data_IF_913365067110
#
_entry.id   IF_913365067110
#
_cell.length_a   1.000
_cell.length_b   1.000
_cell.length_c   1.000
_cell.angle_alpha   90.00
_cell.angle_beta   90.00
_cell.angle_gamma   90.00
#
_symmetry.space_group_name_H-M   'P 1'
#
loop_
_entity.id
_entity.type
_entity.pdbx_description
1 polymer ?
#
# COMPACT_ATOMS: atom_id res chain seq x y z
N UNK A 1 -29.63 -5.08 3.83
CA UNK A 1 -29.19 -3.81 3.69
C UNK A 1 -28.44 -3.80 2.57
N UNK A 2 -29.06 -2.45 1.53
CA UNK A 2 -28.24 -2.25 0.45
C UNK A 2 -27.66 -1.32 1.14
N UNK A 3 -26.08 -1.00 0.35
CA UNK A 3 -25.42 0.00 0.60
C UNK A 3 -25.13 0.73 -0.92
N UNK A 4 -25.11 1.55 -0.98
CA UNK A 4 -24.57 2.28 -2.88
C UNK A 4 -23.74 3.80 -2.52
N UNK A 5 -22.57 3.79 -3.10
CA UNK A 5 -21.62 4.99 -3.44
C UNK A 5 -20.97 4.87 -4.49
N UNK A 6 -20.50 6.00 -4.84
CA UNK A 6 -19.42 6.00 -6.05
C UNK A 6 -17.76 5.81 -4.95
N UNK A 7 -17.22 5.33 -5.62
CA UNK A 7 -15.58 5.20 -5.00
C UNK A 7 -15.26 6.78 -4.89
N UNK A 8 -14.88 6.53 -3.42
CA UNK A 8 -14.46 7.74 -2.55
C UNK A 8 -12.78 7.76 -1.78
N UNK A 9 -11.61 7.17 -2.31
CA UNK A 9 -11.04 6.74 -1.33
C UNK A 9 -10.50 5.63 -0.77
N UNK A 10 -9.89 5.31 0.09
CA UNK A 10 -9.77 3.77 0.95
C UNK A 10 -11.20 3.92 2.15
N UNK A 11 -11.96 4.59 2.21
CA UNK A 11 -13.20 4.82 3.01
C UNK A 11 -13.46 3.67 3.66
N UNK A 12 -14.61 3.76 4.69
CA UNK A 12 -15.47 2.69 5.05
C UNK A 12 -16.15 1.86 4.00
N UNK A 13 -16.50 2.28 2.96
CA UNK A 13 -16.90 1.75 1.64
C UNK A 13 -16.00 0.68 0.75
N UNK A 14 -15.48 1.21 0.79
CA UNK A 14 -13.94 0.65 0.23
C UNK A 14 -13.97 -0.59 1.23
N UNK A 15 -13.49 -1.02 2.40
CA UNK A 15 -13.02 -1.55 3.22
C UNK A 15 -14.09 -2.70 2.88
N UNK A 16 -15.38 -2.41 3.15
CA UNK A 16 -16.90 -2.91 3.02
C UNK A 16 -17.08 -3.84 1.47
N UNK A 17 -16.14 -2.90 0.28
CA UNK A 17 -16.06 -3.76 -1.04
C UNK A 17 -15.13 -4.55 -1.12
N UNK A 18 -13.85 -4.27 -0.25
CA UNK A 18 -12.57 -5.47 -0.26
C UNK A 18 -13.10 -6.95 0.34
N UNK A 19 -13.75 -6.49 1.69
CA UNK A 19 -14.46 -7.39 2.23
C UNK A 19 -15.23 -8.49 1.59
N UNK A 20 -16.28 -7.55 0.56
CA UNK A 20 -17.38 -8.83 -0.57
C UNK A 20 -16.42 -9.66 -1.14
N UNK A 21 -15.60 -8.64 -1.88
CA UNK A 21 -14.80 -9.28 -2.97
C UNK A 21 -14.22 -10.75 -2.69
N UNK A 22 -13.33 -10.64 -1.52
CA UNK A 22 -12.53 -11.42 -0.68
C UNK A 22 -13.36 -12.07 -0.15
N UNK A 23 -14.66 -12.45 -0.23
CA UNK A 23 -15.76 -13.55 1.04
C UNK A 23 -15.58 -12.89 2.38
N UNK A 24 -15.06 -11.97 2.68
CA UNK A 24 -15.08 -12.01 4.28
C UNK A 24 -16.67 -11.22 5.47
N UNK A 25 -17.15 -11.09 4.05
CA UNK A 25 -18.28 -10.80 5.07
C UNK A 25 -19.58 -11.27 3.68
N UNK A 26 -20.62 -10.91 4.52
CA UNK A 26 -21.94 -11.84 3.48
C UNK A 26 -22.58 -10.53 2.45
N UNK A 27 -21.63 -9.46 2.16
CA UNK A 27 -22.21 -8.72 1.09
C UNK A 27 -22.18 -9.23 0.02
N UNK A 28 -22.97 -8.61 -1.01
CA UNK A 28 -22.23 -9.60 -2.94
C UNK A 28 -21.75 -8.01 -3.80
N UNK A 29 -20.81 -7.52 -3.95
CA UNK A 29 -20.44 -6.46 -4.57
C UNK A 29 -20.85 -6.39 -6.46
N UNK A 30 -21.93 -5.25 -6.22
CA UNK A 30 -22.24 -4.72 -7.55
C UNK A 30 -21.68 -3.33 -8.02
N UNK A 31 -21.15 -4.01 -9.20
CA UNK A 31 -20.38 -3.07 -10.28
C UNK A 31 -21.04 -2.58 -11.06
N UNK A 32 -20.84 -1.44 -11.58
CA UNK A 32 -22.23 -0.52 -12.78
C UNK A 32 -21.25 0.20 -13.67
N UNK A 33 -20.20 -0.31 -14.70
CA UNK A 33 -19.17 0.45 -15.19
C UNK A 33 -20.32 1.43 -16.16
N UNK A 34 -19.73 2.16 -16.76
CA UNK A 34 -20.07 3.25 -17.81
C UNK A 34 -20.41 2.57 -18.75
N UNK A 35 -19.91 1.31 -19.56
CA UNK A 35 -20.04 1.04 -20.62
C UNK A 35 -21.54 0.31 -20.80
N UNK A 36 -21.70 -0.09 -19.59
CA UNK A 36 -22.78 -1.15 -19.43
C UNK A 36 -23.96 -0.53 -19.23
N UNK A 37 -24.12 0.80 -19.46
CA UNK A 37 -25.45 1.33 -19.33
C UNK A 37 -25.69 2.12 -21.00
N UNK A 38 -26.43 1.64 -21.23
CA UNK A 38 -27.49 2.02 -22.86
C UNK A 38 -27.12 3.38 -23.05
N UNK A 39 -27.04 3.97 -24.11
CA UNK A 39 -26.64 5.54 -24.51
C UNK A 39 -25.52 5.97 -24.65
N UNK A 40 -24.46 5.51 -23.54
CA UNK A 40 -22.98 5.80 -23.41
C UNK A 40 -22.10 4.96 -23.98
N UNK A 41 -21.70 5.80 -24.82
CA UNK A 41 -20.51 5.42 -25.58
C UNK A 41 -19.33 5.97 -25.96
N UNK A 42 -18.22 6.17 -26.24
CA UNK A 42 -16.69 6.72 -26.26
C UNK A 42 -17.11 7.97 -26.67
N UNK A 43 -18.15 8.54 -27.37
CA UNK A 43 -18.26 10.28 -27.75
C UNK A 43 -18.52 10.38 -26.27
N UNK A 44 -19.74 9.71 -25.49
CA UNK A 44 -20.12 10.23 -24.46
C UNK A 44 -19.14 10.22 -23.28
N UNK A 45 -18.23 9.74 -23.73
CA UNK A 45 -16.98 9.44 -22.47
C UNK A 45 -15.80 10.87 -22.44
N UNK A 46 -15.85 10.73 -23.99
CA UNK A 46 -15.03 12.22 -24.10
C UNK A 46 -15.55 13.24 -23.87
N UNK A 47 -17.15 13.60 -24.09
CA UNK A 47 -17.99 14.65 -23.92
C UNK A 47 -17.31 15.04 -22.30
N UNK A 48 -18.05 13.77 -21.20
CA UNK A 48 -17.87 13.89 -19.74
C UNK A 48 -16.84 14.44 -19.51
N UNK A 49 -15.50 13.66 -19.94
CA UNK A 49 -14.23 14.08 -19.50
C UNK A 49 -14.13 15.12 -19.41
N UNK A 50 -14.45 15.99 -21.01
CA UNK A 50 -14.02 17.47 -21.27
C UNK A 50 -14.68 18.09 -20.30
N UNK A 51 -16.34 17.88 -19.94
CA UNK A 51 -16.86 18.94 -18.93
C UNK A 51 -16.54 18.16 -17.60
N UNK A 52 -15.93 17.46 -17.21
CA UNK A 52 -15.27 17.19 -15.81
C UNK A 52 -13.93 17.31 -15.39
N UNK A 53 -13.41 16.21 -15.50
CA UNK A 53 -12.12 15.49 -15.51
C UNK A 53 -11.62 14.33 -15.37
N UNK A 54 -10.81 13.72 -15.76
CA UNK A 54 -10.54 12.54 -16.12
C UNK A 54 -10.71 11.81 -14.92
N UNK A 55 -9.85 12.22 -13.37
CA UNK A 55 -10.24 11.84 -11.96
C UNK A 55 -11.79 11.57 -11.44
N UNK A 56 -12.45 12.57 -12.16
CA UNK A 56 -13.49 12.39 -11.70
C UNK A 56 -14.75 11.22 -12.19
N UNK A 57 -13.94 11.46 -13.44
CA UNK A 57 -14.58 10.32 -14.60
C UNK A 57 -14.08 9.23 -14.01
N UNK A 58 -13.30 8.62 -14.08
CA UNK A 58 -12.80 7.41 -13.33
C UNK A 58 -13.38 6.96 -11.91
N UNK A 59 -13.74 7.95 -10.79
CA UNK A 59 -14.26 7.65 -9.64
C UNK A 59 -16.22 7.45 -9.77
N UNK A 60 -16.83 8.41 -11.20
CA UNK A 60 -18.14 7.75 -10.96
C UNK A 60 -18.47 7.13 -11.95
N UNK A 61 -17.56 7.00 -13.15
CA UNK A 61 -18.52 6.26 -13.93
C UNK A 61 -17.47 4.70 -14.38
N UNK A 62 -15.75 5.21 -14.09
CA UNK A 62 -15.45 3.56 -14.14
C UNK A 62 -15.43 2.97 -12.59
N UNK A 63 -15.63 3.51 -11.62
CA UNK A 63 -15.88 3.11 -10.51
C UNK A 63 -14.63 2.44 -10.11
N UNK A 64 -13.79 3.57 -10.30
CA UNK A 64 -12.63 3.27 -9.60
C UNK A 64 -12.22 3.75 -8.47
N UNK A 65 -11.79 3.00 -7.25
CA UNK A 65 -11.16 3.51 -5.82
C UNK A 65 -9.84 4.48 -5.87
N UNK A 66 -9.90 5.30 -6.25
CA UNK A 66 -8.95 6.49 -6.86
C UNK A 66 -8.24 6.47 -4.88
N UNK A 67 -7.03 6.36 -4.46
CA UNK A 67 -6.54 6.76 -3.25
C UNK A 67 -6.82 8.25 -3.41
N UNK A 68 -6.29 8.81 -2.32
CA UNK A 68 -6.19 10.41 -2.29
C UNK A 68 -5.62 11.32 -3.15
N UNK A 69 -6.42 11.84 -3.73
CA UNK A 69 -6.01 12.72 -4.96
C UNK A 69 -4.68 13.41 -4.95
N UNK A 70 -4.40 13.93 -3.55
CA UNK A 70 -3.07 14.51 -3.78
C UNK A 70 -1.64 13.55 -3.15
N UNK A 71 -1.85 12.30 -4.34
CA UNK A 71 -0.89 11.32 -4.16
C UNK A 71 0.25 11.34 -4.85
N UNK A 72 1.83 11.41 -4.87
CA UNK A 72 3.12 11.69 -5.40
C UNK A 72 3.20 10.91 -6.37
N UNK A 73 2.55 9.94 -6.24
CA UNK A 73 2.22 8.83 -7.20
C UNK A 73 0.52 8.65 -7.27
N UNK A 74 0.44 8.62 -9.25
CA UNK A 74 -0.83 8.35 -9.38
C UNK A 74 -1.48 7.18 -9.33
N UNK A 75 -2.84 6.86 -8.96
CA UNK A 75 -2.94 5.11 -7.99
C UNK A 75 -3.13 4.47 -9.23
N UNK A 76 -3.24 4.41 -10.39
CA UNK A 76 -3.11 3.82 -11.30
C UNK A 76 -1.39 2.72 -11.44
N UNK A 77 -0.58 3.56 -11.46
CA UNK A 77 0.47 3.41 -10.97
C UNK A 77 1.23 2.39 -10.51
N UNK A 78 0.37 2.86 -8.68
CA UNK A 78 0.63 2.17 -8.01
C UNK A 78 -0.43 0.77 -7.82
N UNK A 79 -1.52 0.23 -8.72
CA UNK A 79 -2.21 -0.76 -9.01
C UNK A 79 -1.49 -1.70 -10.06
N UNK A 80 -0.34 -1.30 -11.08
CA UNK A 80 0.44 -2.08 -11.27
C UNK A 80 2.02 -2.73 -10.75
N UNK A 81 2.24 -1.92 -9.67
CA UNK A 81 3.32 -2.57 -8.90
C UNK A 81 2.86 -4.06 -8.78
N UNK A 82 3.85 -5.17 -8.58
CA UNK A 82 3.67 -6.74 -8.58
C UNK A 82 3.79 -6.49 -6.65
N UNK A 83 2.64 -7.25 -6.23
CA UNK A 83 2.81 -7.75 -4.60
C UNK A 83 4.10 -8.87 -4.89
N UNK A 84 4.92 -8.66 -3.88
CA UNK A 84 5.88 -9.64 -3.23
C UNK A 84 5.14 -10.52 -2.46
N UNK A 85 4.85 -12.19 -2.25
CA UNK A 85 4.30 -12.82 -1.51
C UNK A 85 5.22 -12.95 -0.18
N UNK A 86 4.65 -12.92 1.24
CA UNK A 86 6.06 -12.89 2.19
C UNK A 86 6.14 -13.94 2.66
N UNK A 87 7.42 -14.50 3.42
CA UNK A 87 7.30 -15.99 3.70
C UNK A 87 7.05 -15.81 5.13
N UNK A 88 7.42 -14.74 6.01
CA UNK A 88 6.72 -14.85 7.07
C UNK A 88 6.09 -13.42 7.38
N UNK A 89 5.22 -13.30 8.58
CA UNK A 89 4.58 -12.01 8.76
C UNK A 89 4.11 -12.22 10.20
N UNK A 90 4.78 -11.44 11.00
CA UNK A 90 4.77 -11.22 12.69
C UNK A 90 4.60 -10.19 13.00
N UNK A 91 3.62 -9.69 13.73
CA UNK A 91 3.88 -8.54 14.73
C UNK A 91 4.32 -6.91 13.66
N UNK A 92 3.67 -6.88 12.73
CA UNK A 92 4.01 -5.59 11.94
C UNK A 92 5.39 -6.10 10.59
N UNK A 93 6.58 -7.50 11.21
CA UNK A 93 7.23 -7.54 10.58
C UNK A 93 7.19 -8.68 9.42
N UNK A 94 7.24 -7.85 8.04
CA UNK A 94 7.18 -9.34 6.90
C UNK A 94 8.54 -9.84 6.04
N UNK A 95 9.03 -10.38 6.48
CA UNK A 95 10.14 -11.22 5.90
C UNK A 95 9.76 -11.73 4.07
N UNK A 96 10.04 -11.25 2.78
CA UNK A 96 10.43 -11.56 1.99
C UNK A 96 11.45 -12.61 1.07
N UNK A 97 12.53 -12.51 1.85
CA UNK A 97 14.05 -13.75 1.97
C UNK A 97 14.49 -13.70 2.97
N UNK A 98 14.93 -14.71 3.26
CA UNK A 98 15.69 -15.30 3.85
C UNK A 98 17.08 -14.20 3.88
N UNK A 99 17.97 -13.97 5.11
CA UNK A 99 19.20 -13.38 5.01
C UNK A 99 20.22 -14.95 4.04
N UNK A 100 21.18 -13.99 3.72
CA UNK A 100 22.03 -15.09 2.80
C UNK A 100 23.25 -14.13 3.04
N UNK A 101 24.42 -15.11 3.84
CA UNK A 101 25.85 -14.84 4.20
C UNK A 101 26.57 -14.19 3.57
N UNK A 102 26.60 -14.20 2.31
CA UNK A 102 27.41 -13.47 0.91
C UNK A 102 26.65 -12.53 0.46
N UNK A 103 25.03 -11.77 1.25
CA UNK A 103 24.99 -10.80 1.31
C UNK A 103 24.79 -9.64 1.65
N UNK A 104 25.25 -8.32 1.02
CA UNK A 104 24.98 -7.06 1.85
C UNK A 104 24.05 -6.46 2.06
N UNK A 105 23.39 -5.91 3.12
CA UNK A 105 22.45 -5.43 3.24
C UNK A 105 22.41 -3.91 3.92
N UNK A 106 21.11 -3.06 3.54
CA UNK A 106 20.82 -1.86 4.14
C UNK A 106 19.48 -1.56 4.54
N UNK A 107 19.60 -1.08 5.90
CA UNK A 107 18.20 -1.18 6.48
C UNK A 107 17.89 0.27 6.73
N UNK A 108 16.77 0.85 6.35
CA UNK A 108 16.28 2.30 6.35
C UNK A 108 14.47 2.56 7.10
N UNK A 109 15.40 2.97 8.31
CA UNK A 109 14.45 3.73 9.15
C UNK A 109 13.92 4.74 9.31
N UNK A 110 12.39 4.87 9.61
CA UNK A 110 11.63 5.90 9.84
C UNK A 110 10.78 5.70 11.36
N UNK A 111 11.24 7.12 12.20
CA UNK A 111 10.96 7.03 13.42
C UNK A 111 9.49 7.55 13.63
N UNK A 112 8.36 7.35 14.32
CA UNK A 112 7.20 7.89 14.59
C UNK A 112 7.11 8.02 16.30
N UNK A 113 6.11 8.81 16.60
CA UNK A 113 6.16 8.71 17.76
C UNK A 113 4.96 7.39 18.97
N UNK A 114 4.72 6.92 18.22
CA UNK A 114 3.87 5.43 18.82
C UNK A 114 2.67 6.33 19.51
N UNK A 115 2.24 6.92 19.16
CA UNK A 115 0.77 7.40 19.61
C UNK A 115 -0.41 7.53 18.51
N UNK A 116 -0.82 6.37 17.59
CA UNK A 116 -1.61 5.76 17.15
C UNK A 116 -1.87 7.06 15.91
N UNK A 117 -1.23 7.50 15.03
CA UNK A 117 -0.82 8.35 13.64
C UNK A 117 -0.03 7.59 13.37
N UNK A 118 0.67 8.11 12.89
CA UNK A 118 2.15 8.10 12.03
C UNK A 118 2.93 6.61 12.87
N UNK A 119 3.50 5.77 11.48
CA UNK A 119 4.00 4.18 11.86
C UNK A 119 5.63 4.58 12.05
N UNK A 120 6.09 3.79 12.83
CA UNK A 120 7.21 3.06 12.87
C UNK A 120 7.81 2.23 11.88
N UNK A 121 8.79 2.55 11.21
CA UNK A 121 8.64 1.71 9.84
C UNK A 121 10.31 1.56 9.68
N UNK A 122 10.71 0.47 9.16
CA UNK A 122 11.60 0.01 7.87
C UNK A 122 11.05 -0.70 7.43
N UNK A 123 12.70 -0.75 6.52
CA UNK A 123 12.70 -1.69 5.36
C UNK A 123 13.96 -1.95 5.25
N UNK A 124 14.18 -3.46 4.64
CA UNK A 124 15.57 -4.17 4.32
C UNK A 124 16.00 -4.46 2.65
N UNK A 125 16.76 -3.75 2.65
CA UNK A 125 17.12 -3.94 0.58
C UNK A 125 18.90 -4.77 0.95
N UNK A 126 18.53 -5.99 -0.39
CA UNK A 126 19.47 -6.55 -0.31
C UNK A 126 20.09 -5.61 -1.43
N UNK A 127 21.45 -5.20 -1.22
CA UNK A 127 21.90 -4.13 -2.38
C UNK A 127 23.37 -5.04 -2.56
N UNK A 128 23.93 -6.19 -2.90
CA UNK A 128 24.39 -6.95 -3.36
C UNK A 128 24.68 -6.75 -5.11
N UNK A 129 23.58 -6.67 -5.62
CA UNK A 129 23.52 -6.89 -7.14
C UNK A 129 22.56 -5.85 -7.68
N UNK A 130 22.41 -5.33 -8.87
CA UNK A 130 21.35 -4.36 -9.46
C UNK A 130 20.82 -5.65 -10.14
N UNK A 131 19.10 -5.22 -9.82
CA UNK A 131 18.41 -4.51 -9.15
C UNK A 131 18.00 -5.05 -8.19
N UNK A 132 17.71 -3.79 -6.98
CA UNK A 132 18.02 -4.11 -5.55
C UNK A 132 16.59 -4.71 -5.18
N UNK A 133 16.95 -5.66 -4.17
CA UNK A 133 16.06 -6.06 -3.91
C UNK A 133 15.27 -5.64 -2.31
N UNK A 134 14.07 -5.26 -2.61
CA UNK A 134 13.45 -5.84 -0.98
C UNK A 134 13.16 -7.19 -0.25
N UNK A 135 13.87 -7.47 1.00
CA UNK A 135 13.71 -8.45 1.78
C UNK A 135 13.29 -8.49 2.77
N UNK A 136 12.77 -7.45 3.26
CA UNK A 136 12.05 -7.46 4.47
C UNK A 136 11.46 -5.93 4.81
N UNK A 137 10.27 -5.66 5.68
CA UNK A 137 9.61 -4.67 5.81
C UNK A 137 9.02 -4.68 7.38
N UNK A 138 9.20 -3.52 7.91
CA UNK A 138 8.36 -3.48 9.63
C UNK A 138 7.37 -2.30 9.30
N UNK A 139 5.98 -2.39 10.14
CA UNK A 139 5.30 -1.59 9.94
C UNK A 139 4.64 -1.42 10.99
N UNK A 140 4.10 -0.54 12.49
CA UNK A 140 3.48 -0.70 13.63
C UNK A 140 3.09 1.10 13.74
N UNK A 141 2.23 1.15 14.49
CA UNK A 141 2.00 2.51 14.72
C UNK A 141 1.60 2.57 16.13
N UNK A 142 1.89 1.41 17.12
CA UNK A 142 1.76 0.94 18.74
C UNK A 142 2.85 1.23 19.35
N UNK A 143 4.05 0.70 18.45
CA UNK A 143 5.02 0.58 18.85
C UNK A 143 5.73 1.84 19.87
N UNK A 144 6.35 1.61 21.03
CA UNK A 144 6.79 2.61 21.80
C UNK A 144 7.87 3.14 20.97
N UNK A 145 8.92 4.13 21.08
CA UNK A 145 9.84 4.49 20.46
C UNK A 145 10.98 3.85 21.15
N UNK A 146 10.74 3.18 22.50
CA UNK A 146 11.97 3.15 23.04
C UNK A 146 12.66 1.24 22.79
N UNK A 147 11.20 1.16 22.29
CA UNK A 147 11.40 -0.65 21.85
C UNK A 147 12.05 -0.70 20.82
N UNK A 148 10.91 0.58 19.58
CA UNK A 148 11.80 -0.02 18.00
C UNK A 148 13.12 -0.46 17.96
N UNK A 149 14.04 0.27 18.78
CA UNK A 149 15.77 -0.02 18.10
C UNK A 149 16.17 -1.05 18.59
N UNK A 150 15.54 -2.04 19.56
CA UNK A 150 15.70 -3.41 19.66
C UNK A 150 14.95 -4.36 18.59
N UNK A 151 14.40 -4.11 17.84
CA UNK A 151 13.34 -4.75 16.67
C UNK A 151 14.77 -4.54 15.70
N UNK A 152 15.12 -3.12 15.36
CA UNK A 152 15.84 -2.89 14.53
C UNK A 152 17.02 -3.76 14.65
N UNK A 153 17.72 -3.69 16.15
CA UNK A 153 19.12 -4.43 16.21
C UNK A 153 18.95 -6.04 15.78
N UNK A 154 17.86 -6.43 16.49
CA UNK A 154 17.75 -7.96 15.75
C UNK A 154 17.61 -8.29 14.30
N UNK A 155 16.71 -7.53 13.79
CA UNK A 155 16.43 -7.40 12.43
C UNK A 155 17.77 -6.98 11.36
N UNK A 156 18.62 -6.25 12.03
CA UNK A 156 19.97 -5.89 11.12
C UNK A 156 21.67 -6.98 11.59
N UNK A 157 21.04 -7.97 12.45
CA UNK A 157 21.82 -8.84 12.95
C UNK A 157 21.47 -9.80 11.93
N UNK A 158 20.30 -10.48 11.93
CA UNK A 158 19.84 -11.54 11.32
C UNK A 158 20.38 -11.01 10.11
N UNK A 159 20.42 -9.96 9.44
CA UNK A 159 20.77 -9.55 8.01
C UNK A 159 22.07 -8.85 7.87
N UNK A 160 23.21 -9.62 8.42
CA UNK A 160 24.88 -9.55 8.77
C UNK A 160 24.89 -8.34 8.72
N UNK A 161 24.33 -7.88 10.04
CA UNK A 161 25.00 -6.92 10.76
C UNK A 161 24.79 -5.80 9.41
N UNK A 162 23.91 -5.19 8.68
CA UNK A 162 23.42 -4.41 7.79
C UNK A 162 23.86 -3.13 8.58
N UNK A 163 23.88 -2.41 7.86
CA UNK A 163 23.97 -0.73 8.09
C UNK A 163 22.94 -0.21 7.61
N UNK A 164 22.76 0.76 8.87
CA UNK A 164 21.25 1.02 9.48
C UNK A 164 21.57 2.51 8.67
N UNK A 165 20.70 3.26 8.26
CA UNK A 165 19.97 4.79 8.11
C UNK A 165 19.01 5.00 8.39
N UNK A 166 19.13 6.05 9.27
CA UNK A 166 17.52 7.10 9.59
C UNK A 166 17.56 8.17 9.05
N UNK A 167 15.73 8.28 9.00
CA UNK A 167 15.72 9.78 8.41
C UNK A 167 15.84 10.75 9.58
N UNK A 168 16.52 11.57 9.04
CA UNK A 168 16.99 12.59 10.39
C UNK A 168 15.71 13.39 10.44
N UNK A 169 14.76 12.93 11.64
CA UNK A 169 13.47 13.44 11.85
C UNK A 169 13.74 14.55 12.41
N UNK A 170 13.38 16.10 11.89
CA UNK A 170 13.69 17.36 12.58
C UNK A 170 12.33 17.34 13.47
#
# INVERSE_FOLDING_TARGET
VIIVSTPNGMNLFYKLWTDAETKKNTYVPIEVHWSEVPGRDEKWKKETISNTSETQFAKEFECEFLGSINTLIHPSKIKVIPSKKTLTSNAGLDIYEKPDKESTYVLVADVARGIQGDSSAFIVIDVSKIPYRLVGKYKNNEIKPLLFPNIIKNVATAYNNCLLYTSDAA
#
